data_IF_502735142556
#
_entry.id   IF_502735142556
#
_cell.length_a   1.000
_cell.length_b   1.000
_cell.length_c   1.000
_cell.angle_alpha   90.00
_cell.angle_beta   90.00
_cell.angle_gamma   90.00
#
_symmetry.space_group_name_H-M   'P 1'
#
loop_
_entity.id
_entity.type
_entity.pdbx_description
1 polymer ?
#
# COMPACT_ATOMS: atom_id res chain seq x y z
N UNK A 1 1.86 23.11 13.51
CA UNK A 1 2.12 21.84 13.62
C UNK A 1 1.48 20.70 12.91
N UNK A 2 2.22 19.92 12.52
CA UNK A 2 1.19 18.03 11.38
C UNK A 2 1.14 17.04 12.46
N UNK A 3 0.23 16.98 12.76
CA UNK A 3 0.21 15.93 13.69
C UNK A 3 0.58 14.37 12.74
N UNK A 4 1.15 14.04 13.58
CA UNK A 4 2.23 12.09 12.68
C UNK A 4 1.15 11.81 13.61
N UNK A 5 0.11 11.39 13.69
CA UNK A 5 -0.68 9.92 14.43
C UNK A 5 -1.79 9.61 13.75
N UNK A 6 -1.78 8.18 13.88
CA UNK A 6 -2.93 7.60 13.14
C UNK A 6 -4.27 7.38 14.05
N UNK A 7 -5.26 7.67 13.48
CA UNK A 7 -6.82 8.21 14.10
C UNK A 7 -7.46 7.46 13.66
N UNK A 8 -7.24 5.85 12.89
CA UNK A 8 -8.08 4.81 13.02
C UNK A 8 -8.95 4.02 14.36
N UNK A 9 -9.92 4.06 13.56
CA UNK A 9 -10.85 3.69 14.81
C UNK A 9 -11.93 4.75 15.33
N UNK A 10 -11.57 6.27 15.15
CA UNK A 10 -12.65 7.59 15.66
C UNK A 10 -13.35 7.78 14.65
N UNK A 11 -14.34 8.23 15.19
CA UNK A 11 -15.65 8.55 14.48
C UNK A 11 -15.63 9.43 12.95
N UNK A 12 -14.55 10.40 12.58
CA UNK A 12 -14.02 10.71 11.58
C UNK A 12 -13.77 10.12 10.38
N UNK A 13 -13.22 9.00 10.58
CA UNK A 13 -12.73 8.22 9.45
C UNK A 13 -13.91 6.79 9.04
N UNK A 14 -14.20 6.76 7.79
CA UNK A 14 -14.90 5.05 7.25
C UNK A 14 -13.56 4.28 7.00
N UNK A 15 -14.17 3.41 7.26
CA UNK A 15 -13.22 2.50 6.86
C UNK A 15 -12.09 2.53 5.89
N UNK A 16 -12.64 3.04 4.64
CA UNK A 16 -11.94 3.02 3.38
C UNK A 16 -11.18 3.91 3.47
N UNK A 17 -11.11 5.40 4.01
CA UNK A 17 -10.18 6.29 4.65
C UNK A 17 -9.09 5.80 5.39
N UNK A 18 -9.31 5.17 6.79
CA UNK A 18 -8.71 4.33 7.91
C UNK A 18 -7.61 2.93 6.95
N UNK A 19 -8.30 2.75 5.84
CA UNK A 19 -7.15 1.73 4.92
C UNK A 19 -6.33 2.84 4.09
N UNK A 20 -6.62 3.57 3.58
CA UNK A 20 -5.89 4.63 2.88
C UNK A 20 -4.76 5.55 3.87
N UNK A 21 -5.15 5.72 5.06
CA UNK A 21 -4.31 6.31 6.36
C UNK A 21 -3.31 5.08 6.59
N UNK A 22 -3.64 4.08 6.66
CA UNK A 22 -2.33 3.10 7.12
C UNK A 22 -1.39 2.72 5.86
N UNK A 23 -2.17 2.09 5.07
CA UNK A 23 -1.72 1.84 3.35
C UNK A 23 0.00 3.51 3.30
N UNK A 24 -0.25 4.61 3.03
CA UNK A 24 0.27 5.72 3.24
C UNK A 24 1.68 5.97 3.67
N UNK A 25 1.06 5.70 5.24
CA UNK A 25 1.76 5.56 6.53
C UNK A 25 2.95 4.91 5.99
N UNK A 26 2.44 3.15 5.93
CA UNK A 26 3.21 2.00 5.62
C UNK A 26 4.01 2.28 4.62
N UNK A 27 3.75 2.98 3.71
CA UNK A 27 4.81 3.46 2.48
C UNK A 27 5.54 4.70 2.80
N UNK A 28 5.31 5.32 3.26
CA UNK A 28 6.49 6.26 3.97
C UNK A 28 7.45 5.94 5.04
N UNK A 29 6.68 4.62 5.48
CA UNK A 29 8.08 4.19 7.14
C UNK A 29 7.58 5.49 8.12
N UNK A 30 6.22 5.28 8.06
CA UNK A 30 6.19 6.45 9.27
C UNK A 30 5.60 6.41 10.58
N UNK A 31 6.15 6.70 11.68
CA UNK A 31 5.76 6.07 13.24
C UNK A 31 4.51 5.78 12.94
N UNK A 32 3.97 4.27 13.77
CA UNK A 32 2.86 3.83 13.65
C UNK A 32 2.06 4.01 14.89
N UNK A 33 2.02 5.53 15.51
CA UNK A 33 1.47 5.88 16.60
C UNK A 33 0.06 5.94 16.88
N UNK A 34 -0.48 5.27 17.06
CA UNK A 34 -2.19 5.91 17.48
C UNK A 34 -2.37 5.57 18.24
N UNK A 35 -3.66 6.89 18.54
CA UNK A 35 -4.25 7.76 19.19
C UNK A 35 -6.26 7.75 19.19
N UNK A 36 -6.05 6.69 19.45
CA UNK A 36 -8.03 6.12 19.35
C UNK A 36 -7.89 5.49 20.51
N UNK A 37 -9.28 5.79 21.13
CA UNK A 37 -9.62 4.76 22.70
C UNK A 37 -9.60 3.32 22.30
N UNK A 38 -8.80 2.28 22.34
CA UNK A 38 -8.27 1.03 22.45
C UNK A 38 -9.72 0.23 22.93
N UNK A 39 -10.16 1.12 23.84
CA UNK A 39 -11.29 -0.07 25.03
C UNK A 39 -12.50 0.00 23.81
N UNK A 40 -12.55 1.30 22.98
CA UNK A 40 -14.10 0.64 22.42
C UNK A 40 -13.81 0.93 20.98
N UNK A 41 -12.74 0.14 20.42
CA UNK A 41 -12.08 0.33 19.15
C UNK A 41 -13.04 -0.89 18.63
N UNK A 42 -13.97 -0.37 17.01
CA UNK A 42 -14.62 -1.24 16.73
C UNK A 42 -13.64 -2.61 15.99
N UNK A 43 -14.28 -3.70 16.03
CA UNK A 43 -13.35 -5.12 15.06
C UNK A 43 -12.91 -4.67 13.73
N UNK A 44 -13.90 -4.15 12.96
CA UNK A 44 -13.22 -3.84 11.94
C UNK A 44 -11.83 -2.73 11.57
N UNK A 45 -11.50 -1.80 12.65
CA UNK A 45 -10.52 -1.06 13.16
C UNK A 45 -9.26 -0.93 13.32
N UNK A 46 -9.79 -2.71 14.35
CA UNK A 46 -8.87 -3.10 15.04
C UNK A 46 -7.78 -4.29 13.81
N UNK A 47 -8.87 -4.52 12.95
CA UNK A 47 -8.45 -5.61 11.92
C UNK A 47 -7.16 -5.07 10.75
N UNK A 48 -7.75 -3.64 10.77
CA UNK A 48 -7.03 -2.77 9.76
C UNK A 48 -5.81 -2.30 10.88
N UNK A 49 -5.54 -2.17 11.76
CA UNK A 49 -4.46 -1.95 12.78
C UNK A 49 -3.61 -3.13 13.10
N UNK A 50 -3.74 -4.00 12.91
CA UNK A 50 -3.46 -5.53 12.97
C UNK A 50 -2.81 -5.82 11.98
N UNK A 51 -3.17 -5.94 10.95
CA UNK A 51 -2.83 -6.68 9.40
C UNK A 51 -1.43 -6.43 9.57
N UNK A 52 -0.49 -7.97 9.89
CA UNK A 52 0.95 -7.64 9.82
C UNK A 52 1.32 -7.84 8.34
N UNK A 53 0.47 -7.96 7.48
CA UNK A 53 1.16 -7.93 6.20
C UNK A 53 1.22 -6.26 5.65
N UNK A 54 0.78 -5.67 6.20
CA UNK A 54 0.72 -3.86 6.10
C UNK A 54 1.59 -3.36 7.17
N UNK A 55 1.79 -4.06 7.89
CA UNK A 55 2.53 -3.80 9.61
C UNK A 55 4.00 -4.13 8.83
N UNK A 56 4.45 -5.48 8.03
CA UNK A 56 5.35 -5.40 7.18
C UNK A 56 6.25 -4.82 6.27
N UNK A 57 5.02 -3.86 5.50
CA UNK A 57 5.72 -2.73 4.77
C UNK A 57 6.02 -1.37 5.55
N UNK A 58 5.71 -1.50 6.40
CA UNK A 58 6.05 -0.57 7.49
C UNK A 58 7.45 -0.51 7.92
N UNK A 59 7.20 -1.57 8.68
CA UNK A 59 8.85 -2.08 9.44
C UNK A 59 9.34 -2.79 8.89
N UNK A 60 9.67 -2.29 7.45
CA UNK A 60 10.88 -3.56 6.32
C UNK A 60 12.01 -2.60 7.02
N UNK A 61 12.83 -3.72 6.94
CA UNK A 61 14.30 -3.56 7.72
C UNK A 61 15.10 -3.04 6.79
N UNK A 62 14.99 -2.56 5.42
CA UNK A 62 15.78 -1.52 4.55
C UNK A 62 15.45 -0.03 4.85
N UNK A 63 14.46 -0.10 5.85
CA UNK A 63 13.97 1.02 6.57
C UNK A 63 14.04 2.05 5.53
N UNK A 64 13.78 1.85 3.94
CA UNK A 64 13.74 3.33 3.16
C UNK A 64 12.06 3.39 2.82
N UNK A 65 11.67 4.89 2.77
CA UNK A 65 10.82 5.61 2.24
C UNK A 65 10.18 5.26 0.70
N UNK A 66 9.20 5.02 0.48
CA UNK A 66 8.07 5.18 -0.91
C UNK A 66 8.32 6.48 -1.41
N UNK A 67 8.41 6.36 -3.01
CA UNK A 67 8.56 7.01 -3.81
C UNK A 67 7.13 7.79 -4.85
N UNK A 68 6.80 8.58 -4.90
CA UNK A 68 5.51 8.66 -5.86
C UNK A 68 5.97 8.73 -7.50
N UNK A 69 5.26 7.46 -8.27
CA UNK A 69 5.46 7.61 -9.53
C UNK A 69 4.33 8.20 -10.19
N UNK A 70 3.22 8.50 -10.06
CA UNK A 70 2.06 8.79 -10.50
C UNK A 70 1.33 10.16 -9.62
N UNK A 71 0.76 11.05 -10.02
CA UNK A 71 0.02 11.81 -9.32
C UNK A 71 -0.87 12.96 -10.17
N UNK A 72 -2.03 11.97 -10.50
CA UNK A 72 -3.44 12.59 -11.03
C UNK A 72 -4.13 13.24 -10.00
N UNK A 73 -5.76 13.94 -10.57
CA UNK A 73 -6.37 14.91 -10.40
C UNK A 73 -6.39 13.36 -8.56
N UNK A 74 -7.39 12.74 -8.95
CA UNK A 74 -7.98 11.87 -7.73
C UNK A 74 -6.83 10.64 -7.96
N UNK A 75 -5.84 9.66 -8.69
CA UNK A 75 -5.25 8.98 -8.20
C UNK A 75 -3.76 9.38 -7.88
N UNK A 76 -3.57 8.19 -7.08
CA UNK A 76 -1.14 8.59 -6.71
C UNK A 76 -0.95 7.35 -6.78
N UNK A 77 -0.02 6.81 -7.45
CA UNK A 77 0.68 5.62 -7.41
C UNK A 77 1.84 6.10 -6.26
N UNK A 78 2.26 5.13 -5.28
CA UNK A 78 3.79 4.87 -4.84
C UNK A 78 4.18 4.02 -4.90
N UNK A 79 5.42 3.80 -4.93
CA UNK A 79 6.17 2.49 -4.57
C UNK A 79 7.44 2.36 -3.86
N UNK A 80 7.13 1.75 -3.05
CA UNK A 80 8.47 1.65 -2.05
C UNK A 80 9.25 0.25 -2.13
N UNK A 81 10.82 0.04 -2.27
CA UNK A 81 11.40 -0.97 -2.44
C UNK A 81 11.23 -1.68 -0.70
N UNK A 82 11.06 -2.84 -0.66
CA UNK A 82 10.85 -4.11 0.45
C UNK A 82 11.75 -4.93 0.26
N UNK A 83 11.91 -5.93 1.19
CA UNK A 83 12.02 -7.46 1.27
C UNK A 83 11.51 -8.22 0.96
N UNK A 84 11.81 -9.36 0.45
CA UNK A 84 12.87 -9.75 0.27
C UNK A 84 13.65 -9.28 -1.16
N UNK A 85 15.27 -8.97 -0.61
CA UNK A 85 16.19 -9.03 -2.16
C UNK A 85 17.08 -9.21 -1.91
N UNK A 86 17.84 -9.70 -3.56
CA UNK A 86 18.87 -10.44 -3.73
C UNK A 86 19.77 -9.58 -4.68
N UNK A 87 20.82 -9.87 -4.19
CA UNK A 87 21.98 -8.92 -5.27
C UNK A 87 21.38 -7.12 -5.23
N UNK A 88 21.08 -7.19 -6.77
CA UNK A 88 20.36 -5.92 -6.81
C UNK A 88 18.65 -6.13 -7.61
N UNK A 89 18.55 -6.94 -6.92
CA UNK A 89 17.27 -7.21 -7.41
C UNK A 89 16.25 -7.06 -6.05
N UNK A 90 15.49 -6.44 -6.33
CA UNK A 90 14.18 -5.53 -4.84
C UNK A 90 13.10 -6.44 -5.24
N UNK A 91 12.27 -6.46 -3.65
CA UNK A 91 10.70 -6.51 -3.98
C UNK A 91 10.22 -5.34 -3.83
N UNK A 92 9.31 -5.23 -4.01
CA UNK A 92 8.64 -3.71 -3.73
C UNK A 92 6.97 -3.97 -3.47
N UNK A 93 6.72 -2.66 -2.37
CA UNK A 93 5.16 -2.87 -2.25
C UNK A 93 4.45 -1.38 -2.88
N UNK A 94 3.53 -1.80 -3.75
CA UNK A 94 2.69 -0.20 -4.24
C UNK A 94 1.57 -0.22 -3.62
N UNK A 95 1.13 1.61 -3.71
CA UNK A 95 0.30 1.71 -3.27
C UNK A 95 -0.53 2.58 -3.86
N UNK A 96 -1.86 2.12 -4.11
CA UNK A 96 -2.75 2.92 -5.32
C UNK A 96 -3.96 3.53 -4.58
N UNK A 97 -3.70 5.01 -4.07
CA UNK A 97 -4.39 5.73 -3.73
C UNK A 97 -5.46 6.36 -4.02
N UNK A 98 -6.84 6.53 -4.10
CA UNK A 98 -7.91 6.88 -4.75
C UNK A 98 -8.22 7.85 -3.84
N UNK A 99 -7.89 9.17 -3.66
CA UNK A 99 -8.57 10.89 -3.25
C UNK A 99 -10.17 10.99 -3.50
N UNK A 100 -10.37 10.80 -4.76
CA UNK A 100 -11.75 11.39 -4.88
C UNK A 100 -12.71 10.73 -3.97
N UNK A 101 -14.06 11.19 -3.79
CA UNK A 101 -14.88 11.31 -2.44
C UNK A 101 -16.19 10.21 -3.21
N UNK A 102 -16.58 10.25 -4.03
CA UNK A 102 -17.71 9.43 -4.86
C UNK A 102 -17.54 8.56 -5.36
N UNK A 103 -16.06 8.45 -6.67
CA UNK A 103 -16.32 8.14 -7.58
C UNK A 103 -14.78 6.54 -7.37
N UNK A 104 -15.15 5.64 -7.90
CA UNK A 104 -13.93 4.66 -7.57
C UNK A 104 -13.34 5.02 -9.32
N UNK A 105 -11.64 4.81 -9.01
CA UNK A 105 -10.82 5.07 -10.10
C UNK A 105 -9.91 3.81 -10.39
N UNK A 106 -10.03 3.42 -11.78
CA UNK A 106 -9.04 2.31 -12.46
C UNK A 106 -7.51 2.67 -12.13
N UNK A 107 -6.72 1.65 -11.41
CA UNK A 107 -5.27 2.58 -11.60
C UNK A 107 -4.78 1.29 -12.92
N UNK A 108 -4.02 1.64 -13.35
CA UNK A 108 -3.44 0.96 -14.31
C UNK A 108 -1.97 1.49 -14.42
N UNK A 109 -0.99 0.37 -14.45
CA UNK A 109 0.24 0.58 -15.06
C UNK A 109 1.04 -0.32 -15.48
N UNK A 110 2.06 -0.69 -15.89
CA UNK A 110 3.57 -1.48 -16.58
C UNK A 110 4.44 -1.74 -15.17
N UNK A 111 4.65 -2.83 -15.01
CA UNK A 111 5.52 -2.76 -14.03
C UNK A 111 7.08 -2.04 -14.38
N UNK A 112 7.39 -2.49 -15.51
CA UNK A 112 8.92 -1.62 -15.58
C UNK A 112 8.30 -0.03 -15.59
N UNK A 113 7.53 0.71 -15.85
CA UNK A 113 7.32 1.73 -16.12
C UNK A 113 7.51 2.51 -14.41
N UNK A 114 7.02 1.36 -13.39
CA UNK A 114 6.84 2.16 -12.35
C UNK A 114 8.68 1.32 -11.37
N UNK A 115 9.38 1.13 -12.31
CA UNK A 115 10.78 0.34 -11.84
C UNK A 115 10.80 -1.33 -11.75
N UNK A 116 9.81 -1.86 -11.71
CA UNK A 116 9.86 -3.26 -11.15
C UNK A 116 10.49 -4.02 -13.35
N UNK A 117 11.66 -4.27 -12.63
CA UNK A 117 12.38 -4.57 -14.42
C UNK A 117 13.27 -5.76 -13.91
N UNK A 118 12.87 -6.57 -12.67
CA UNK A 118 13.51 -8.04 -12.88
C UNK A 118 12.94 -9.08 -14.06
N UNK A 119 13.36 -10.05 -14.99
CA UNK A 119 13.48 -10.47 -15.95
C UNK A 119 12.52 -11.83 -15.71
N UNK A 120 12.86 -12.71 -14.25
CA UNK A 120 12.44 -13.48 -13.59
C UNK A 120 10.45 -13.13 -13.15
N UNK A 121 10.02 -11.93 -13.02
CA UNK A 121 9.20 -10.95 -12.69
C UNK A 121 8.91 -11.05 -11.15
N UNK A 122 7.72 -10.99 -10.59
CA UNK A 122 6.85 -10.90 -9.28
C UNK A 122 5.88 -11.56 -9.14
N UNK A 123 6.30 -12.21 -7.61
CA UNK A 123 5.08 -12.53 -7.32
C UNK A 123 3.92 -11.41 -6.45
N UNK A 124 2.56 -11.45 -7.03
CA UNK A 124 1.85 -10.06 -6.52
C UNK A 124 0.62 -10.76 -5.82
N UNK A 125 0.91 -10.08 -4.72
CA UNK A 125 -0.54 -9.84 -3.46
C UNK A 125 -0.86 -9.10 -3.18
N UNK A 126 -2.48 -8.52 -3.03
CA UNK A 126 -2.99 -7.78 -2.71
C UNK A 126 -2.82 -7.82 -0.96
N UNK A 127 -2.45 -6.71 0.09
CA UNK A 127 -2.38 -7.15 1.28
C UNK A 127 -3.97 -6.91 2.50
N UNK A 128 -4.61 -5.86 1.71
CA UNK A 128 -5.81 -6.19 2.37
C UNK A 128 -6.96 -6.82 1.84
N UNK A 129 -6.64 -7.33 0.61
CA UNK A 129 -7.39 -8.71 0.66
C UNK A 129 -7.14 -10.30 0.73
N UNK A 130 -5.69 -10.20 0.49
CA UNK A 130 -5.24 -11.51 0.08
C UNK A 130 -5.13 -11.89 -0.62
N UNK A 131 -5.62 -11.64 -1.77
CA UNK A 131 -5.82 -11.99 -3.04
C UNK A 131 -4.36 -11.93 -4.33
N UNK A 132 -4.24 -13.27 -4.36
CA UNK A 132 -2.69 -13.43 -4.92
C UNK A 132 -2.98 -13.16 -6.64
N UNK A 133 -2.04 -12.61 -7.50
CA UNK A 133 -2.12 -13.39 -8.81
C UNK A 133 -1.12 -14.19 -8.84
N UNK A 134 -0.68 -14.08 -10.37
CA UNK A 134 -0.14 -15.48 -10.75
C UNK A 134 1.67 -14.10 -10.90
N UNK A 135 2.59 -14.55 -11.39
CA UNK A 135 3.92 -14.14 -11.89
C UNK A 135 3.47 -13.17 -12.34
N UNK A 136 4.14 -11.69 -12.17
CA UNK A 136 3.69 -10.71 -13.18
C UNK A 136 4.96 -10.51 -14.19
N UNK A 137 5.32 -10.22 -14.95
CA UNK A 137 6.46 -9.64 -16.11
C UNK A 137 6.35 -8.37 -16.04
N UNK A 138 7.82 -7.69 -16.64
CA UNK A 138 7.83 -6.26 -16.45
C UNK A 138 7.68 -5.75 -17.30
N UNK A 139 6.98 -6.25 -18.42
CA UNK A 139 6.15 -5.49 -19.79
C UNK A 139 4.72 -5.66 -19.36
N UNK A 140 3.94 -6.83 -18.64
CA UNK A 140 2.15 -7.15 -17.97
C UNK A 140 1.87 -5.78 -17.42
N UNK A 141 0.65 -5.28 -18.11
CA UNK A 141 -0.14 -4.22 -17.41
C UNK A 141 -0.98 -5.14 -16.24
N UNK A 142 -0.74 -4.17 -15.06
CA UNK A 142 -1.45 -4.40 -13.85
C UNK A 142 -2.33 -2.97 -13.86
N UNK A 143 -3.38 -4.07 -13.38
CA UNK A 143 -5.34 -3.33 -13.37
C UNK A 143 -6.12 -3.18 -12.01
N UNK A 144 -6.28 -2.47 -11.40
CA UNK A 144 -7.00 -2.70 -10.23
C UNK A 144 -7.86 -1.34 -9.90
N UNK A 145 -8.93 -1.37 -9.30
CA UNK A 145 -9.91 -0.86 -8.97
C UNK A 145 -9.75 -0.33 -7.21
N UNK A 146 -9.64 0.91 -7.88
CA UNK A 146 -10.18 1.70 -6.18
C UNK A 146 -10.97 2.09 -5.88
N UNK A 147 -11.69 1.71 -4.93
CA UNK A 147 -13.01 2.47 -4.01
C UNK A 147 -12.34 4.17 -3.46
N UNK A 148 -13.50 4.74 -3.60
CA UNK A 148 -13.65 6.20 -3.27
C UNK A 148 -13.05 6.30 -2.10
N UNK A 149 -11.80 7.37 -1.93
CA UNK A 149 -10.84 7.71 -0.40
C UNK A 149 -10.58 6.45 -0.12
N UNK A 150 -10.60 5.97 -0.65
CA UNK A 150 -9.54 4.27 0.07
C UNK A 150 -8.08 4.24 -0.53
N UNK A 151 -7.05 2.95 -0.24
CA UNK A 151 -6.14 2.49 -1.23
C UNK A 151 -6.41 1.04 -1.01
N UNK A 152 -5.47 0.88 -2.36
CA UNK A 152 -5.10 -0.72 -1.93
C UNK A 152 -3.14 -0.62 -1.90
N UNK A 153 -2.85 -1.71 -1.18
CA UNK A 153 -1.76 -1.88 -0.92
C UNK A 153 -0.93 -3.44 -1.38
N UNK A 154 -0.14 -3.26 -2.42
CA UNK A 154 0.46 -4.39 -3.23
C UNK A 154 1.84 -4.52 -2.59
N UNK A 155 1.99 -6.15 -2.45
CA UNK A 155 3.50 -6.25 -2.39
C UNK A 155 3.76 -7.31 -3.79
N UNK A 156 4.58 -7.19 -4.27
CA UNK A 156 5.15 -7.59 -5.67
C UNK A 156 6.80 -8.27 -4.91
N UNK A 157 6.63 -9.57 -4.93
CA UNK A 157 7.68 -9.96 -4.18
C UNK A 157 9.23 -10.89 -5.69
N UNK A 158 9.92 -10.35 -5.70
CA UNK A 158 10.97 -10.77 -6.79
C UNK A 158 10.54 -12.48 -6.75
N UNK A 159 10.77 -13.47 -8.19
CA UNK A 159 11.34 -14.50 -8.25
C UNK A 159 12.35 -14.49 -8.72
N UNK A 160 13.30 -14.99 -7.29
CA UNK A 160 14.88 -15.26 -7.70
C UNK A 160 14.86 -16.77 -8.04
#
# INVERSE_FOLDING_TARGET
>A
MARFKIVVGNEELTIDQSMAQMTIWSIWSAPLIMSSDLRLIRPVFKKILLNKDVIAIDQDPLGMFGRMILNETCLSIYVKPVTPYRSSVFSYAIALLNRCQTRAQMASFVFKEIGLRHEKGYRVKDLWTGEKSGIQKPNEHYRAKVRPTSARLIKATAVF
#
